data_IF_911225940738
#
_entry.id   IF_911225940738
#
_cell.length_a   1.000
_cell.length_b   1.000
_cell.length_c   1.000
_cell.angle_alpha   90.00
_cell.angle_beta   90.00
_cell.angle_gamma   90.00
#
_symmetry.space_group_name_H-M   'P 1'
#
loop_
_entity.id
_entity.type
_entity.pdbx_description
1 polymer ?
#
# COMPACT_ATOMS: atom_id res chain seq x y z
N UNK A 1 -52.64 -40.62 49.33
CA UNK A 1 -52.16 -39.52 48.92
C UNK A 1 -50.80 -40.20 47.87
N UNK A 2 -50.40 -39.39 46.72
CA UNK A 2 -49.61 -39.63 45.71
C UNK A 2 -48.54 -39.71 45.83
N UNK A 3 -47.51 -41.13 45.26
CA UNK A 3 -46.22 -41.68 45.57
C UNK A 3 -45.76 -40.82 44.06
N UNK A 4 -45.42 -39.81 44.06
CA UNK A 4 -44.05 -39.24 42.47
C UNK A 4 -43.07 -39.73 42.19
N UNK A 5 -43.21 -41.16 41.51
CA UNK A 5 -41.52 -41.89 40.89
C UNK A 5 -41.00 -40.62 39.97
N UNK A 6 -39.79 -40.40 40.47
CA UNK A 6 -38.47 -39.33 40.20
C UNK A 6 -38.19 -39.96 38.75
N UNK A 7 -38.66 -40.20 37.37
CA UNK A 7 -37.95 -40.87 36.19
C UNK A 7 -37.04 -40.00 36.24
N UNK A 8 -35.79 -40.16 36.01
CA UNK A 8 -34.31 -39.33 35.61
C UNK A 8 -34.33 -39.40 34.14
N UNK A 9 -34.71 -38.47 33.13
CA UNK A 9 -34.34 -39.20 31.88
C UNK A 9 -32.92 -39.29 31.61
N UNK A 10 -32.36 -40.87 31.20
CA UNK A 10 -31.06 -40.76 30.88
C UNK A 10 -30.99 -40.12 29.52
N UNK A 11 -30.37 -39.41 29.63
CA UNK A 11 -29.78 -38.45 27.96
C UNK A 11 -29.40 -37.39 28.08
N UNK A 12 -28.37 -36.87 28.28
CA UNK A 12 -27.42 -36.16 27.72
C UNK A 12 -26.22 -36.40 27.90
N UNK A 13 -25.14 -37.24 26.99
CA UNK A 13 -24.17 -36.95 26.66
C UNK A 13 -23.85 -35.95 26.27
N UNK A 14 -23.56 -34.60 26.01
CA UNK A 14 -22.88 -33.72 25.61
C UNK A 14 -21.43 -33.87 25.37
N UNK A 15 -20.92 -34.61 23.59
CA UNK A 15 -19.72 -34.70 23.40
C UNK A 15 -19.39 -33.50 22.68
N UNK A 16 -18.46 -32.48 23.78
CA UNK A 16 -17.40 -31.49 23.96
C UNK A 16 -16.24 -32.39 23.09
N UNK A 17 -16.76 -32.21 21.65
CA UNK A 17 -15.55 -32.34 20.34
C UNK A 17 -14.66 -30.96 20.57
N UNK A 18 -14.05 -30.72 21.71
CA UNK A 18 -12.97 -29.79 21.49
C UNK A 18 -12.10 -29.69 19.76
N UNK A 19 -12.67 -29.28 19.09
CA UNK A 19 -11.88 -28.61 17.67
C UNK A 19 -10.04 -28.81 17.85
N UNK A 20 -10.17 -29.87 17.85
CA UNK A 20 -8.47 -30.32 17.22
C UNK A 20 -7.74 -28.72 16.40
N UNK A 21 -7.14 -27.88 17.20
CA UNK A 21 -6.56 -26.87 15.92
C UNK A 21 -5.62 -27.99 15.29
N UNK A 22 -5.57 -27.79 13.91
CA UNK A 22 -4.48 -28.77 13.21
C UNK A 22 -3.43 -28.17 13.36
N UNK A 23 -2.57 -28.87 14.23
CA UNK A 23 -1.17 -28.83 13.87
C UNK A 23 -0.25 -28.50 12.84
N UNK A 24 -0.68 -27.99 11.99
CA UNK A 24 -0.29 -27.66 10.68
C UNK A 24 -1.03 -26.19 9.92
N UNK A 25 0.25 -25.63 9.50
CA UNK A 25 -0.12 -24.21 9.31
C UNK A 25 -1.66 -24.68 8.04
N UNK A 26 -1.97 -23.66 7.81
CA UNK A 26 -2.63 -24.32 6.35
C UNK A 26 -1.91 -23.15 5.27
N UNK A 27 -0.94 -22.37 5.69
CA UNK A 27 -0.52 -21.63 4.67
C UNK A 27 0.88 -22.21 4.64
N UNK A 28 1.66 -22.14 3.63
CA UNK A 28 2.85 -22.15 3.60
C UNK A 28 3.60 -20.43 3.47
N UNK A 29 5.34 -20.95 3.87
CA UNK A 29 5.97 -19.83 4.15
C UNK A 29 7.15 -20.05 3.46
N UNK A 30 7.16 -18.87 2.46
CA UNK A 30 8.62 -18.88 1.44
C UNK A 30 9.00 -17.60 2.42
N UNK A 31 10.44 -18.00 2.18
CA UNK A 31 11.07 -16.88 2.58
C UNK A 31 11.94 -16.02 1.33
N UNK A 32 12.25 -14.82 1.00
CA UNK A 32 12.39 -14.96 0.08
C UNK A 32 13.95 -13.72 0.30
N UNK A 33 13.65 -12.89 1.59
CA UNK A 33 15.13 -12.64 1.52
C UNK A 33 15.34 -12.26 3.56
N UNK A 34 16.65 -12.54 3.91
CA UNK A 34 17.12 -12.49 4.96
C UNK A 34 17.08 -11.35 5.61
N UNK A 35 16.70 -10.08 6.26
CA UNK A 35 16.74 -8.82 6.63
C UNK A 35 15.82 -7.77 6.82
N UNK A 36 16.60 -6.81 6.89
CA UNK A 36 15.07 -5.54 6.81
C UNK A 36 15.19 -4.52 5.61
N UNK A 37 14.61 -4.56 4.50
CA UNK A 37 14.73 -3.97 3.46
C UNK A 37 13.75 -3.07 3.13
N UNK A 38 12.55 -2.85 3.81
CA UNK A 38 11.65 -2.30 4.01
C UNK A 38 10.49 -2.27 4.80
N UNK A 39 9.37 -1.63 4.86
CA UNK A 39 8.07 -1.84 5.52
C UNK A 39 7.19 -2.28 4.78
N UNK A 40 6.75 -1.72 3.63
CA UNK A 40 5.59 -2.84 3.11
C UNK A 40 6.20 -3.57 1.57
N UNK A 41 5.62 -4.19 0.86
CA UNK A 41 5.82 -4.78 0.03
C UNK A 41 4.86 -4.97 -0.88
N UNK A 42 4.74 -4.62 -2.62
CA UNK A 42 3.95 -4.32 -3.46
C UNK A 42 3.82 -5.84 -4.84
N UNK A 43 3.12 -5.85 -5.42
CA UNK A 43 2.99 -6.96 -6.31
C UNK A 43 2.17 -6.22 -8.18
N UNK A 44 3.81 -6.44 -8.89
CA UNK A 44 2.90 -5.76 -10.36
C UNK A 44 3.86 -6.76 -11.30
N UNK A 45 3.57 -6.52 -12.50
CA UNK A 45 3.99 -7.37 -13.69
C UNK A 45 5.29 -6.48 -14.43
N UNK A 46 6.67 -6.83 -13.77
CA UNK A 46 7.59 -6.11 -13.49
C UNK A 46 8.37 -6.44 -14.71
N UNK A 47 8.49 -7.59 -15.14
CA UNK A 47 9.29 -8.16 -16.34
C UNK A 47 8.19 -8.05 -18.08
N UNK A 48 6.97 -7.86 -17.66
CA UNK A 48 6.02 -8.01 -18.63
C UNK A 48 4.97 -9.18 -19.28
N UNK A 49 5.63 -10.80 -18.41
CA UNK A 49 5.52 -11.51 -18.49
C UNK A 49 4.07 -12.48 -18.34
N UNK A 50 2.95 -11.28 -17.95
CA UNK A 50 1.41 -11.48 -17.68
C UNK A 50 1.82 -12.21 -15.86
N UNK A 51 2.60 -12.37 -15.20
CA UNK A 51 2.56 -12.93 -13.87
C UNK A 51 2.96 -11.93 -13.13
N UNK A 52 2.26 -11.77 -11.78
CA UNK A 52 2.70 -11.08 -10.83
C UNK A 52 4.07 -11.01 -9.94
N UNK A 53 5.00 -10.39 -10.35
CA UNK A 53 6.56 -10.50 -9.50
C UNK A 53 6.05 -9.70 -8.08
N UNK A 54 6.69 -9.64 -7.26
CA UNK A 54 7.07 -8.94 -6.11
C UNK A 54 8.31 -7.40 -6.03
N UNK A 55 7.80 -6.77 -5.43
CA UNK A 55 8.69 -5.60 -5.16
C UNK A 55 8.71 -5.41 -3.93
N UNK A 56 10.58 -5.55 -2.81
CA UNK A 56 10.18 -5.21 -1.74
C UNK A 56 11.76 -4.20 -1.19
N UNK A 57 11.66 -3.27 -1.44
CA UNK A 57 13.07 -2.55 -1.19
C UNK A 57 13.35 -2.13 -2.25
N UNK A 58 15.04 -2.19 -2.60
CA UNK A 58 15.59 -2.06 -3.65
C UNK A 58 15.97 -3.29 -4.88
N UNK A 59 14.54 -4.17 -4.51
CA UNK A 59 14.75 -5.87 -5.00
C UNK A 59 13.29 -5.84 -5.56
N UNK A 60 13.33 -6.69 -6.73
CA UNK A 60 11.69 -7.60 -7.54
C UNK A 60 12.54 -8.92 -7.40
N UNK A 61 11.05 -9.56 -7.57
CA UNK A 61 11.20 -10.91 -7.69
C UNK A 61 10.75 -11.45 -8.37
N UNK A 62 10.80 -12.57 -9.41
CA UNK A 62 10.26 -12.73 -10.67
C UNK A 62 9.01 -14.01 -10.07
N UNK A 63 8.27 -13.79 -10.70
CA UNK A 63 6.82 -14.84 -10.21
C UNK A 63 6.89 -15.45 -11.20
N UNK A 64 6.32 -16.58 -10.74
CA UNK A 64 4.99 -17.16 -9.58
C UNK A 64 5.77 -17.76 -8.68
N UNK A 65 7.05 -17.99 -8.62
CA UNK A 65 7.78 -18.75 -7.77
C UNK A 65 8.91 -17.78 -6.82
N UNK A 66 8.89 -16.59 -7.22
CA UNK A 66 9.80 -15.70 -6.53
C UNK A 66 11.07 -16.50 -6.17
N UNK A 67 11.83 -17.11 -7.23
CA UNK A 67 12.88 -17.15 -7.00
C UNK A 67 14.05 -16.89 -7.64
N UNK A 68 13.84 -15.69 -8.45
CA UNK A 68 15.00 -14.88 -9.45
C UNK A 68 14.68 -13.47 -8.90
N UNK A 69 15.86 -13.23 -7.79
CA UNK A 69 15.57 -11.69 -7.34
C UNK A 69 16.67 -10.81 -8.46
N UNK A 70 15.79 -9.79 -8.88
CA UNK A 70 16.66 -8.60 -9.15
C UNK A 70 16.36 -7.54 -8.16
N UNK A 71 17.30 -6.39 -8.81
CA UNK A 71 17.68 -5.21 -8.14
C UNK A 71 17.14 -3.99 -9.26
N UNK A 72 16.51 -3.42 -8.71
CA UNK A 72 15.92 -1.63 -9.75
C UNK A 72 17.21 -0.59 -9.29
N UNK A 73 17.23 -0.71 -8.27
CA UNK A 73 17.95 0.96 -7.36
C UNK A 73 19.13 -0.06 -5.97
N UNK A 74 20.56 0.92 -6.03
CA UNK A 74 20.75 0.13 -4.95
C UNK A 74 20.19 0.28 -3.53
N UNK A 75 20.87 -0.26 -2.53
CA UNK A 75 20.62 -0.37 -1.17
C UNK A 75 20.68 -1.82 -0.69
N UNK A 76 21.24 -2.11 0.58
CA UNK A 76 21.39 -3.23 1.19
C UNK A 76 20.44 -3.40 2.45
N UNK A 77 20.00 -4.75 2.85
CA UNK A 77 19.61 -5.09 4.02
C UNK A 77 19.91 -5.01 5.03
N UNK A 78 19.19 -3.85 6.31
CA UNK A 78 19.86 -3.42 7.64
C UNK A 78 19.38 -4.18 8.50
N UNK A 79 20.23 -3.34 9.69
CA UNK A 79 19.16 -4.04 10.82
C UNK A 79 17.68 -3.34 11.13
N UNK A 80 16.59 -4.03 11.22
CA UNK A 80 15.03 -3.26 11.38
C UNK A 80 14.99 -2.15 12.66
N UNK A 81 16.04 -2.36 13.44
CA UNK A 81 16.03 -1.17 14.59
C UNK A 81 16.41 0.35 14.02
N UNK A 82 15.64 1.33 14.14
CA UNK A 82 16.08 2.18 14.11
C UNK A 82 16.05 2.78 12.37
N UNK A 83 15.10 2.51 12.07
CA UNK A 83 15.05 3.01 10.66
C UNK A 83 15.93 3.14 9.93
N UNK A 84 17.11 2.33 9.69
CA UNK A 84 18.34 2.48 9.27
C UNK A 84 17.96 2.16 7.33
N UNK A 85 17.07 1.80 6.72
CA UNK A 85 16.56 1.34 5.75
C UNK A 85 15.91 2.80 4.87
N UNK A 86 15.84 2.88 3.75
CA UNK A 86 15.38 3.75 3.22
C UNK A 86 14.37 3.70 2.07
N UNK A 87 13.15 3.11 2.99
CA UNK A 87 12.01 2.29 1.69
C UNK A 87 10.51 2.29 2.67
N UNK A 88 9.43 2.20 2.27
CA UNK A 88 8.35 2.55 3.31
C UNK A 88 7.44 1.54 1.97
N UNK A 89 6.32 2.37 1.34
CA UNK A 89 5.80 1.65 0.11
C UNK A 89 6.09 1.85 -1.03
N UNK A 90 5.41 0.89 -1.79
CA UNK A 90 5.58 0.82 -3.39
C UNK A 90 4.53 0.49 -3.80
N UNK A 91 4.80 0.88 -5.19
CA UNK A 91 3.68 0.38 -6.31
C UNK A 91 4.38 0.07 -7.64
N UNK A 92 3.84 -0.64 -8.69
CA UNK A 92 3.82 -1.07 -9.63
C UNK A 92 3.36 -0.65 -10.72
N UNK A 93 3.36 -0.19 -11.66
CA UNK A 93 2.60 0.58 -13.03
C UNK A 93 3.48 1.08 -13.94
N UNK A 94 2.60 1.20 -15.01
CA UNK A 94 3.24 1.73 -16.32
C UNK A 94 3.33 3.48 -16.57
N UNK A 95 4.17 3.78 -15.84
CA UNK A 95 4.01 5.43 -15.31
C UNK A 95 4.00 6.54 -16.88
N UNK A 96 4.92 5.83 -17.65
CA UNK A 96 5.21 6.80 -18.76
C UNK A 96 4.11 6.53 -19.88
N UNK A 97 3.68 5.33 -20.14
CA UNK A 97 2.94 4.50 -21.53
C UNK A 97 3.51 4.21 -22.23
N UNK A 98 5.14 3.75 -21.94
CA UNK A 98 6.26 3.03 -22.90
C UNK A 98 5.39 1.03 -22.77
N UNK A 99 4.89 0.94 -22.25
CA UNK A 99 4.46 -0.71 -21.95
C UNK A 99 5.02 -1.04 -20.66
N UNK A 100 6.15 -0.62 -20.11
CA UNK A 100 6.85 -1.33 -19.33
C UNK A 100 6.25 -1.03 -17.89
N UNK A 101 6.36 -2.04 -16.92
CA UNK A 101 5.80 -0.90 -15.54
C UNK A 101 6.72 -1.05 -14.70
N UNK A 102 6.91 0.51 -14.44
CA UNK A 102 7.85 1.12 -13.51
C UNK A 102 7.50 0.98 -12.58
N UNK A 103 8.67 1.43 -11.67
CA UNK A 103 8.49 1.50 -9.68
C UNK A 103 7.89 2.89 -8.71
N UNK A 104 7.32 3.26 -8.08
CA UNK A 104 6.84 4.12 -7.54
C UNK A 104 7.14 4.06 -6.37
N UNK A 105 8.04 4.45 -5.43
CA UNK A 105 8.79 4.00 -4.10
C UNK A 105 8.57 4.99 -2.82
N UNK A 106 7.81 4.89 -2.09
CA UNK A 106 8.05 5.74 -0.76
C UNK A 106 8.94 5.72 0.09
N UNK A 107 10.07 6.82 0.41
CA UNK A 107 11.01 6.04 0.97
C UNK A 107 10.30 7.63 2.05
N UNK A 108 11.77 7.33 3.17
CA UNK A 108 11.51 8.42 4.56
C UNK A 108 12.69 8.89 5.15
N UNK A 109 13.27 9.01 4.39
CA UNK A 109 14.44 10.18 4.90
C UNK A 109 15.17 11.03 3.32
N UNK A 110 14.84 12.51 3.69
CA UNK A 110 14.75 13.12 5.22
C UNK A 110 13.69 13.29 5.20
N UNK A 111 12.66 13.02 4.79
CA UNK A 111 11.31 13.12 5.02
C UNK A 111 10.15 12.14 4.39
N UNK A 112 8.95 11.54 4.46
CA UNK A 112 8.49 10.86 3.48
C UNK A 112 8.50 11.70 2.23
N UNK A 113 8.33 11.19 0.85
CA UNK A 113 8.98 11.10 -0.07
C UNK A 113 8.67 10.38 -1.16
N UNK A 114 8.31 10.87 -2.86
CA UNK A 114 7.62 9.65 -3.41
C UNK A 114 8.84 9.66 -4.72
N UNK A 115 9.49 9.06 -5.19
CA UNK A 115 10.50 8.68 -6.06
C UNK A 115 9.79 7.71 -7.42
N UNK A 116 9.59 7.95 -8.37
CA UNK A 116 9.41 7.21 -9.36
C UNK A 116 10.96 6.96 -9.98
N UNK A 117 10.92 5.20 -10.41
CA UNK A 117 12.24 4.29 -10.78
C UNK A 117 11.83 4.09 -12.38
N UNK A 118 11.83 4.53 -13.63
CA UNK A 118 11.19 4.14 -14.59
C UNK A 118 12.41 2.85 -15.31
N UNK A 119 11.91 1.84 -15.71
CA UNK A 119 12.30 0.96 -16.13
C UNK A 119 13.09 1.14 -17.49
N UNK A 120 13.96 1.08 -17.60
CA UNK A 120 15.30 1.08 -18.91
C UNK A 120 14.96 0.10 -19.48
N UNK A 121 14.68 0.27 -21.26
CA UNK A 121 15.09 -1.07 -21.91
C UNK A 121 15.65 -1.85 -21.85
N UNK A 122 16.88 -1.69 -21.44
CA UNK A 122 18.00 -2.30 -21.48
C UNK A 122 18.13 -3.05 -19.62
N UNK A 123 18.44 -4.02 -19.50
CA UNK A 123 18.41 -4.78 -18.34
C UNK A 123 19.22 -3.99 -17.23
N UNK A 124 18.99 -3.32 -16.17
CA UNK A 124 19.36 -2.65 -15.07
C UNK A 124 19.73 -2.68 -13.51
N UNK A 125 20.11 -2.24 -12.81
CA UNK A 125 19.96 -2.51 -11.46
C UNK A 125 20.24 -1.22 -10.72
N UNK A 126 20.14 -0.40 -11.86
CA UNK A 126 20.13 1.07 -11.59
C UNK A 126 18.98 2.37 -11.89
N UNK A 127 18.23 2.05 -11.89
CA UNK A 127 16.98 2.70 -13.06
C UNK A 127 17.10 4.25 -12.65
N UNK A 128 16.84 4.94 -13.85
CA UNK A 128 16.55 6.49 -14.14
C UNK A 128 15.52 6.77 -12.73
N UNK A 129 16.11 7.76 -11.90
CA UNK A 129 14.64 8.54 -10.96
C UNK A 129 14.67 9.61 -10.85
N UNK A 130 13.26 10.04 -10.41
CA UNK A 130 12.38 10.97 -10.99
C UNK A 130 11.93 11.67 -9.13
N UNK A 131 12.29 12.26 -8.31
CA UNK A 131 11.20 12.87 -7.41
C UNK A 131 10.25 13.18 -7.70
N UNK A 132 9.09 13.09 -7.68
CA UNK A 132 7.69 13.41 -7.59
C UNK A 132 7.07 14.25 -6.52
N UNK A 133 7.12 14.08 -5.49
CA UNK A 133 6.73 14.35 -4.03
C UNK A 133 7.66 14.67 -2.82
N UNK A 134 8.31 15.63 -2.43
CA UNK A 134 9.66 15.95 -2.19
C UNK A 134 9.18 15.89 -0.63
N UNK A 135 7.79 15.89 0.31
CA UNK A 135 7.89 15.77 1.65
C UNK A 135 6.13 15.69 1.60
N UNK A 136 5.35 14.41 1.94
CA UNK A 136 4.46 14.22 2.83
C UNK A 136 3.90 13.67 4.23
N UNK A 137 2.75 13.53 4.41
CA UNK A 137 2.61 12.63 5.90
C UNK A 137 1.60 11.56 5.45
N UNK A 138 1.38 10.74 6.38
CA UNK A 138 0.96 9.44 6.32
C UNK A 138 1.85 8.45 6.81
N UNK A 139 1.67 6.91 7.53
CA UNK A 139 1.98 6.65 7.54
C UNK A 139 1.58 4.58 6.35
N UNK A 140 0.10 5.58 5.91
CA UNK A 140 -0.67 4.88 5.04
C UNK A 140 -1.25 5.55 4.15
N UNK A 141 0.05 6.39 3.24
CA UNK A 141 -0.49 6.84 1.88
C UNK A 141 -1.09 5.67 1.23
N UNK A 142 -1.93 6.39 -0.09
CA UNK A 142 -2.99 5.36 -0.68
C UNK A 142 -2.51 5.55 -2.48
N UNK A 143 -2.61 5.14 -3.12
CA UNK A 143 -2.58 5.76 -4.39
C UNK A 143 -3.28 4.65 -5.61
N UNK A 144 -4.43 6.01 -5.85
CA UNK A 144 -5.91 5.60 -5.90
C UNK A 144 -6.86 6.62 -7.10
N UNK A 145 -7.43 6.09 -8.07
CA UNK A 145 -7.95 6.76 -8.71
C UNK A 145 -9.24 7.35 -8.11
N UNK A 146 -8.67 8.97 -7.24
CA UNK A 146 -9.49 9.61 -6.45
C UNK A 146 -10.62 10.48 -7.38
N UNK A 147 -9.96 11.03 -8.73
CA UNK A 147 -10.11 11.70 -9.62
C UNK A 147 -11.36 11.12 -10.61
N UNK A 148 -11.31 10.04 -10.63
CA UNK A 148 -12.63 9.22 -11.57
C UNK A 148 -11.73 9.11 -13.01
N UNK A 149 -10.50 9.35 -13.18
CA UNK A 149 -10.00 9.85 -14.69
C UNK A 149 -9.34 8.71 -15.10
N UNK A 150 -9.21 7.59 -14.32
CA UNK A 150 -8.36 6.04 -14.42
C UNK A 150 -7.32 6.15 -14.51
N UNK A 151 -6.64 7.10 -13.75
CA UNK A 151 -5.35 7.37 -13.50
C UNK A 151 -4.92 7.52 -11.58
N UNK A 152 -4.33 7.16 -10.96
CA UNK A 152 -4.02 7.29 -9.67
C UNK A 152 -3.45 8.94 -8.96
N UNK A 153 -4.09 8.71 -7.94
CA UNK A 153 -3.57 9.99 -7.21
C UNK A 153 -2.92 9.20 -6.09
N UNK A 154 -1.55 10.10 -5.75
CA UNK A 154 -0.92 9.78 -3.98
C UNK A 154 -2.30 10.32 -2.88
N UNK A 155 -2.70 9.75 -2.31
CA UNK A 155 -3.30 10.86 -0.83
C UNK A 155 -2.59 10.44 0.14
N UNK A 156 -2.63 11.78 0.66
CA UNK A 156 -1.52 11.61 1.81
C UNK A 156 -1.86 12.98 2.51
N UNK A 157 -0.68 13.55 3.57
CA UNK A 157 -0.77 14.39 3.90
C UNK A 157 0.25 15.69 3.73
N UNK A 158 -0.15 17.24 3.00
CA UNK A 158 0.42 18.27 3.14
C UNK A 158 0.59 19.42 4.36
N UNK A 159 1.63 19.52 5.24
CA UNK A 159 1.59 20.13 6.39
C UNK A 159 0.42 20.44 7.04
N UNK A 160 -0.05 19.55 7.75
CA UNK A 160 -1.47 19.62 8.65
C UNK A 160 -2.57 18.85 7.61
N UNK A 161 -2.86 19.39 6.14
CA UNK A 161 -4.10 19.16 5.55
C UNK A 161 -4.16 17.65 4.85
N UNK A 162 -5.02 16.97 4.90
CA UNK A 162 -5.28 15.78 4.06
C UNK A 162 -5.51 15.91 2.68
N UNK A 163 -4.93 15.51 1.43
CA UNK A 163 -5.29 15.90 0.03
C UNK A 163 -4.79 14.96 -0.71
N UNK A 164 -4.43 15.01 -2.18
CA UNK A 164 -4.29 14.19 -2.92
C UNK A 164 -3.15 14.87 -3.69
N UNK A 165 -2.29 14.04 -4.53
CA UNK A 165 -1.35 14.88 -5.42
C UNK A 165 -1.69 14.15 -7.03
N UNK A 166 -1.89 14.99 -7.76
CA UNK A 166 -1.97 14.61 -9.22
C UNK A 166 -0.86 14.78 -10.03
N UNK A 167 -0.64 13.73 -11.26
CA UNK A 167 1.06 13.77 -12.11
C UNK A 167 0.12 14.55 -13.10
N UNK A 168 0.95 15.35 -14.09
CA UNK A 168 0.54 15.13 -15.22
C UNK A 168 1.36 14.27 -16.24
N UNK A 169 0.50 13.24 -16.23
CA UNK A 169 0.35 11.98 -17.09
C UNK A 169 1.26 12.08 -19.05
N UNK A 170 1.30 13.46 -19.29
CA UNK A 170 2.56 13.70 -20.40
C UNK A 170 3.86 13.93 -19.91
N UNK A 171 4.30 14.32 -18.52
CA UNK A 171 5.26 14.90 -17.90
C UNK A 171 5.53 13.99 -16.60
N UNK A 172 5.09 12.39 -16.07
CA UNK A 172 4.70 12.39 -14.83
C UNK A 172 6.24 12.22 -14.20
N UNK A 173 6.81 12.47 -14.65
CA UNK A 173 8.28 12.29 -13.71
C UNK A 173 8.87 14.09 -13.65
N UNK A 174 7.78 14.80 -13.80
CA UNK A 174 7.60 15.93 -12.44
C UNK A 174 7.21 15.67 -11.54
N UNK A 175 7.24 17.22 -10.48
CA UNK A 175 6.41 17.30 -9.68
C UNK A 175 5.02 17.23 -9.59
N UNK A 176 4.62 16.27 -8.73
CA UNK A 176 2.75 16.50 -8.63
C UNK A 176 2.60 17.23 -7.55
N UNK A 177 1.05 17.69 -8.27
CA UNK A 177 0.20 18.56 -8.07
C UNK A 177 -0.64 18.29 -6.58
N UNK A 178 -0.23 19.44 -5.41
CA UNK A 178 -1.10 18.72 -4.32
C UNK A 178 -2.51 19.76 -4.85
N UNK A 179 -3.71 18.96 -4.13
CA UNK A 179 -5.36 19.11 -3.70
C UNK A 179 -5.73 19.24 -2.41
N UNK A 180 -6.26 20.05 -1.92
CA UNK A 180 -6.59 19.88 -0.63
C UNK A 180 -7.69 19.36 -0.52
N UNK A 181 -7.84 18.70 0.74
CA UNK A 181 -9.73 17.95 1.21
C UNK A 181 -10.25 18.41 2.25
N UNK A 182 -8.99 18.98 3.38
CA UNK A 182 -9.59 19.57 4.24
C UNK A 182 -8.94 20.90 4.89
N UNK A 183 -9.29 21.12 5.43
CA UNK A 183 -8.57 22.57 6.79
C UNK A 183 -7.33 21.55 7.15
N UNK A 184 -6.53 22.63 8.07
CA UNK A 184 -5.32 22.17 8.97
C UNK A 184 -5.69 21.17 9.74
N UNK A 185 -5.64 19.63 10.12
CA UNK A 185 -6.13 19.12 10.89
C UNK A 185 -4.94 19.02 12.04
N UNK A 186 -3.60 19.62 11.54
CA UNK A 186 -2.53 19.01 12.33
C UNK A 186 -2.27 17.76 12.38
N UNK A 187 -2.23 16.76 11.17
CA UNK A 187 -2.25 15.50 11.20
C UNK A 187 -0.83 15.76 10.56
N UNK A 188 0.44 14.74 11.17
CA UNK A 188 1.70 14.54 11.18
C UNK A 188 2.33 13.27 9.94
N UNK A 189 3.29 13.12 10.03
CA UNK A 189 4.21 12.26 9.45
C UNK A 189 4.09 10.87 9.10
N UNK A 190 3.61 10.67 10.57
CA UNK A 190 3.39 9.00 11.22
C UNK A 190 2.03 9.05 11.64
N UNK A 191 1.20 9.57 11.18
CA UNK A 191 -0.29 9.90 11.23
C UNK A 191 -0.50 8.24 10.11
N UNK A 192 -1.29 7.54 11.63
CA UNK A 192 -2.50 6.45 10.63
C UNK A 192 -3.55 6.83 10.84
N UNK A 193 -4.52 5.62 9.92
CA UNK A 193 -6.04 5.11 9.57
C UNK A 193 -6.44 6.21 9.01
N UNK A 194 -5.34 6.06 7.92
CA UNK A 194 -6.44 6.62 6.12
C UNK A 194 -6.90 5.55 5.93
N UNK A 195 -8.62 5.50 5.46
CA UNK A 195 -8.90 5.01 4.17
C UNK A 195 -10.05 5.38 3.26
N UNK A 196 -10.05 4.74 2.24
CA UNK A 196 -10.96 5.17 1.11
C UNK A 196 -11.79 4.32 0.84
N UNK A 197 -12.67 5.03 0.19
CA UNK A 197 -14.17 4.22 -0.30
C UNK A 197 -15.38 5.50 -0.66
N UNK A 198 -16.13 4.86 -1.34
CA UNK A 198 -17.81 5.00 -1.08
C UNK A 198 -18.01 4.89 -0.25
N UNK A 199 -18.43 5.84 0.80
CA UNK A 199 -19.21 5.90 2.25
C UNK A 199 -20.29 6.12 2.33
N UNK A 200 -20.82 6.84 1.24
CA UNK A 200 -22.44 7.47 0.94
C UNK A 200 -23.46 6.61 -0.31
N UNK A 201 -22.68 6.08 -1.32
CA UNK A 201 -22.91 5.25 -2.20
C UNK A 201 -23.03 6.23 -3.22
N UNK A 202 -22.27 7.29 -3.40
CA UNK A 202 -22.80 8.59 -4.35
C UNK A 202 -21.87 8.40 -6.13
N UNK A 203 -20.99 7.06 -5.78
CA UNK A 203 -20.17 6.33 -6.37
C UNK A 203 -18.53 7.52 -6.60
N UNK A 204 -18.42 8.49 -6.02
CA UNK A 204 -17.31 8.94 -5.18
C UNK A 204 -16.27 8.96 -4.49
N UNK A 205 -15.33 8.51 -4.39
CA UNK A 205 -14.53 8.68 -3.56
C UNK A 205 -14.04 9.42 -2.76
N UNK A 206 -14.64 8.81 -0.91
CA UNK A 206 -14.10 9.62 0.21
C UNK A 206 -13.32 9.09 1.25
N UNK A 207 -12.36 10.15 2.03
CA UNK A 207 -11.85 9.71 3.00
C UNK A 207 -12.05 9.72 4.18
N UNK A 208 -11.95 8.88 4.57
CA UNK A 208 -12.09 8.78 6.38
C UNK A 208 -10.71 8.18 7.29
N UNK A 209 -10.49 9.16 8.09
CA UNK A 209 -9.72 9.45 8.99
C UNK A 209 -9.63 9.09 10.40
N UNK A 210 -8.77 8.78 12.01
CA UNK A 210 -9.74 8.58 13.26
C UNK A 210 -10.31 9.60 13.72
N UNK A 211 -10.19 10.99 13.15
CA UNK A 211 -10.99 12.37 13.40
C UNK A 211 -12.51 12.44 12.36
N UNK A 212 -12.46 11.92 11.30
CA UNK A 212 -13.83 11.93 10.23
C UNK A 212 -13.65 11.54 9.37
N UNK A 213 -14.47 11.47 8.40
CA UNK A 213 -14.91 11.61 7.03
C UNK A 213 -15.12 12.91 6.50
N UNK A 214 -14.22 13.04 4.82
CA UNK A 214 -14.62 13.93 3.62
C UNK A 214 -15.43 13.44 2.77
N UNK A 215 -16.15 13.98 1.94
CA UNK A 215 -17.66 13.63 1.35
C UNK A 215 -16.61 13.58 -0.29
N UNK A 216 -16.71 12.59 -0.76
CA UNK A 216 -15.74 13.50 -2.34
C UNK A 216 -16.34 14.57 -2.66
N UNK A 217 -16.01 15.77 -3.41
CA UNK A 217 -17.18 16.78 -4.23
C UNK A 217 -17.26 15.98 -5.77
N UNK A 218 -18.04 16.63 -6.75
CA UNK A 218 -18.19 15.94 -8.51
C UNK A 218 -16.64 16.83 -8.99
N UNK A 219 -16.66 17.69 -8.43
CA UNK A 219 -15.12 18.05 -9.44
C UNK A 219 -14.12 18.23 -8.32
N UNK A 220 -13.27 16.89 -7.71
CA UNK A 220 -12.04 17.06 -6.79
C UNK A 220 -10.70 17.70 -7.11
N UNK A 221 -10.44 18.17 -8.42
CA UNK A 221 -9.70 19.21 -8.42
C UNK A 221 -10.01 20.61 -8.64
N UNK A 222 -11.04 20.81 -8.33
CA UNK A 222 -11.77 22.22 -9.08
C UNK A 222 -11.19 23.00 -7.82
N UNK A 223 -10.77 22.97 -6.59
CA UNK A 223 -10.76 23.62 -5.55
C UNK A 223 -12.04 24.06 -4.53
N UNK A 224 -12.00 24.60 -3.48
CA UNK A 224 -13.26 25.92 -4.08
C UNK A 224 -12.23 26.88 -3.27
#
# INVERSE_FOLDING_TARGET
MKIISLLLPLGLVVVLTAAKVADRSSHLRKVLSRGFVTEGASLGDIDGDGKSDLVAGPYWYAGPDFEKQNRYRPGEPVNPKGYAHDSFLSWVMDVNGDGRNDVLQVAHRPAFHLDIYLQPEEPSENWPKSRVVENFGGESPEMVDITGDKKPELVGIQKGVWGFYTADWKEPTKPWSFHAISENTGAGHYTHGLGIGDLNGDKRLDIIWKEGWYEGPENPTGGK
#
